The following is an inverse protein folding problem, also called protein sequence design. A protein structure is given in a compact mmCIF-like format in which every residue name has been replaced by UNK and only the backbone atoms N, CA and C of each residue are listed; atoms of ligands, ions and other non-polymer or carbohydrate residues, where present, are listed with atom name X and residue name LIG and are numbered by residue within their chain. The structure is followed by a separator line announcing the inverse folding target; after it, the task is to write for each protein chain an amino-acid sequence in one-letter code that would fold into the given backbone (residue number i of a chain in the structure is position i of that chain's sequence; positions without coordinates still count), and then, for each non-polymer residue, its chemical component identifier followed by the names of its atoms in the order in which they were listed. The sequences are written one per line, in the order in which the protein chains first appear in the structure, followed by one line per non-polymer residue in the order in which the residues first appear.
data_IF_217611327025
#
_entry.id   IF_217611327025
#
_cell.length_a   1.000
_cell.length_b   1.000
_cell.length_c   1.000
_cell.angle_alpha   90.00
_cell.angle_beta   90.00
_cell.angle_gamma   90.00
#
_symmetry.space_group_name_H-M   'P 1'
#
loop_
_entity.id
_entity.type
_entity.pdbx_description
1 polymer ?
#
# COMPACT_ATOMS: atom_id res chain seq x y z
N UNK A 1 -22.03 -2.05 4.24
CA UNK A 1 -21.32 -3.45 3.72
C UNK A 1 -20.07 -3.60 4.24
N UNK A 2 -19.33 -4.39 4.41
CA UNK A 2 -18.14 -4.92 4.63
C UNK A 2 -16.91 -5.00 3.07
N UNK A 3 -16.24 -4.06 3.66
CA UNK A 3 -15.32 -3.99 2.56
C UNK A 3 -14.62 -4.74 1.97
N UNK A 4 -14.50 -5.59 2.81
CA UNK A 4 -13.57 -6.88 3.07
C UNK A 4 -14.31 -8.00 2.12
N UNK A 5 -15.20 -8.36 1.76
CA UNK A 5 -16.33 -8.82 0.68
C UNK A 5 -15.58 -9.26 -0.57
N UNK A 6 -14.94 -7.82 -1.26
CA UNK A 6 -14.47 -7.76 -2.59
C UNK A 6 -12.76 -8.39 -2.69
N UNK A 7 -12.10 -8.86 -1.21
CA UNK A 7 -10.53 -8.93 -0.81
C UNK A 7 -10.39 -10.51 -1.09
N UNK A 8 -9.51 -10.78 -1.61
CA UNK A 8 -9.22 -12.39 -1.22
C UNK A 8 -7.82 -12.24 -0.18
N UNK A 9 -7.84 -12.82 0.37
CA UNK A 9 -6.79 -12.60 1.85
C UNK A 9 -6.16 -14.35 1.91
N UNK A 10 -4.29 -14.17 2.07
CA UNK A 10 -4.15 -14.96 1.60
C UNK A 10 -3.45 -15.55 3.08
N UNK A 11 -2.78 -16.48 3.86
CA UNK A 11 -2.27 -16.30 4.83
C UNK A 11 -1.36 -17.35 5.17
N UNK A 12 -0.48 -17.25 5.65
CA UNK A 12 0.77 -18.77 5.85
C UNK A 12 0.24 -19.74 6.67
N UNK A 13 0.44 -20.70 6.78
CA UNK A 13 0.25 -22.12 7.02
C UNK A 13 -0.25 -21.54 8.92
N UNK A 14 0.92 -20.90 9.49
CA UNK A 14 0.25 -20.44 10.51
C UNK A 14 -0.19 -19.46 10.64
N UNK A 15 -1.10 -18.97 9.98
CA UNK A 15 -2.15 -17.39 10.43
C UNK A 15 -1.17 -16.37 10.69
N UNK A 16 0.40 -16.21 10.46
CA UNK A 16 1.17 -15.61 11.58
C UNK A 16 1.46 -14.27 10.46
N UNK A 17 1.13 -14.70 9.13
CA UNK A 17 1.48 -13.55 7.89
C UNK A 17 0.99 -14.10 6.72
N UNK A 18 0.70 -12.45 6.26
CA UNK A 18 -0.55 -12.62 5.08
C UNK A 18 -0.43 -11.53 4.61
N UNK A 19 -1.47 -11.62 3.03
CA UNK A 19 -1.56 -10.40 2.58
C UNK A 19 -3.21 -10.25 2.09
N UNK A 20 -3.80 -9.02 1.56
CA UNK A 20 -5.50 -8.80 1.09
C UNK A 20 -4.97 -8.28 -0.41
N UNK A 21 -5.84 -8.67 -1.28
CA UNK A 21 -5.76 -8.29 -2.56
C UNK A 21 -7.49 -8.04 -2.81
N UNK A 22 -7.68 -6.39 -3.08
CA UNK A 22 -9.10 -6.01 -3.32
C UNK A 22 -9.23 -6.21 -4.63
N UNK A 23 -10.42 -6.35 -5.55
CA UNK A 23 -11.30 -6.32 -6.68
C UNK A 23 -10.01 -7.08 -7.48
N UNK A 24 -8.78 -7.88 -7.36
CA UNK A 24 -8.07 -8.21 -8.12
C UNK A 24 -7.06 -7.92 -8.66
N UNK A 25 -6.91 -6.18 -7.50
CA UNK A 25 -5.73 -5.55 -8.19
C UNK A 25 -5.21 -4.60 -7.15
N UNK A 26 -5.46 -4.50 -6.21
CA UNK A 26 -5.33 -3.28 -5.35
C UNK A 26 -4.84 -4.23 -4.37
N UNK A 27 -3.68 -3.85 -3.91
CA UNK A 27 -3.27 -4.21 -2.49
C UNK A 27 -3.44 -3.80 -0.95
N UNK A 28 -4.11 -3.88 -0.23
CA UNK A 28 -4.56 -3.28 0.96
C UNK A 28 -4.31 -3.70 1.84
N UNK A 29 -3.33 -5.15 2.21
CA UNK A 29 -2.70 -5.21 3.58
C UNK A 29 -1.67 -6.51 3.22
N UNK A 30 -0.65 -6.13 4.43
CA UNK A 30 0.83 -7.15 4.14
C UNK A 30 0.95 -7.29 5.55
N UNK A 31 0.73 -8.62 6.33
CA UNK A 31 1.13 -8.16 7.87
C UNK A 31 2.16 -9.33 7.60
N UNK A 32 3.05 -9.16 8.58
CA UNK A 32 4.33 -10.35 9.15
C UNK A 32 4.31 -10.53 10.84
N UNK A 33 3.62 -10.83 11.42
CA UNK A 33 4.20 -10.50 12.79
C UNK A 33 5.37 -11.44 13.36
N UNK A 34 6.06 -10.58 14.21
CA UNK A 34 7.55 -10.60 14.60
C UNK A 34 8.23 -11.97 14.67
N UNK A 35 9.32 -12.47 14.39
CA UNK A 35 9.66 -13.55 13.91
C UNK A 35 9.46 -14.12 12.84
N UNK A 36 8.42 -13.62 12.08
CA UNK A 36 7.69 -14.73 10.17
C UNK A 36 8.69 -13.87 9.28
N UNK A 37 9.41 -12.84 9.13
CA UNK A 37 10.08 -12.15 8.41
C UNK A 37 9.48 -12.35 7.11
N UNK A 38 8.18 -12.23 6.77
CA UNK A 38 7.66 -12.74 5.50
C UNK A 38 7.52 -11.54 4.59
N UNK A 39 7.77 -10.05 5.04
CA UNK A 39 6.95 -9.54 4.36
C UNK A 39 7.40 -8.96 2.96
N UNK A 40 8.98 -9.46 2.05
CA UNK A 40 9.45 -9.61 0.85
C UNK A 40 8.92 -10.52 0.11
N UNK A 41 8.51 -11.88 0.62
CA UNK A 41 8.30 -12.84 -0.17
C UNK A 41 6.54 -12.23 -0.21
N UNK A 42 5.84 -12.08 0.75
CA UNK A 42 4.29 -11.96 0.48
C UNK A 42 4.45 -10.58 -0.44
N UNK A 43 4.37 -9.95 -0.68
CA UNK A 43 4.85 -8.87 -1.84
C UNK A 43 4.98 -9.44 -3.12
N UNK A 44 5.81 -10.12 -3.08
CA UNK A 44 6.44 -10.70 -4.39
C UNK A 44 5.22 -11.67 -4.94
N UNK A 45 4.37 -12.51 -3.68
CA UNK A 45 3.35 -13.35 -4.32
C UNK A 45 2.31 -12.68 -4.45
N UNK A 46 1.89 -11.21 -3.55
CA UNK A 46 0.91 -10.69 -4.31
C UNK A 46 0.77 -9.99 -5.65
N UNK A 47 2.02 -9.66 -6.20
CA UNK A 47 2.35 -9.51 -7.23
C UNK A 47 1.75 -10.56 -8.17
N UNK A 48 2.22 -11.98 -7.64
CA UNK A 48 1.57 -12.83 -8.89
C UNK A 48 0.28 -13.51 -8.40
N UNK A 49 -0.65 -12.68 -7.83
CA UNK A 49 -1.77 -12.98 -7.44
C UNK A 49 -2.90 -11.56 -8.31
N UNK A 50 -2.04 -10.72 -8.71
CA UNK A 50 -2.33 -9.61 -9.49
C UNK A 50 -2.53 -8.55 -8.86
N UNK A 51 -1.65 -8.03 -7.69
CA UNK A 51 -1.77 -6.77 -7.29
C UNK A 51 -0.62 -5.81 -7.87
N UNK A 52 -1.17 -5.01 -8.59
CA UNK A 52 -0.65 -3.57 -9.54
C UNK A 52 -0.35 -2.23 -8.68
N UNK A 53 -0.99 -1.94 -7.57
CA UNK A 53 -1.63 -1.35 -7.05
C UNK A 53 -1.73 -0.80 -5.47
N UNK A 54 -1.10 0.23 -5.20
CA UNK A 54 -1.59 0.43 -3.37
C UNK A 54 -1.29 2.05 -2.71
N UNK A 55 -2.11 1.68 -1.45
CA UNK A 55 -1.51 3.11 -0.75
C UNK A 55 -1.17 2.66 0.34
N UNK A 56 -0.16 3.70 0.81
CA UNK A 56 0.39 3.58 2.29
C UNK A 56 0.77 5.07 3.04
N UNK A 57 1.31 5.03 4.16
CA UNK A 57 2.12 6.08 4.76
C UNK A 57 3.44 6.37 4.64
N UNK A 58 3.63 7.09 4.43
CA UNK A 58 4.95 7.73 4.30
C UNK A 58 5.70 8.02 6.02
N UNK A 59 5.99 6.56 6.41
CA UNK A 59 6.37 7.54 7.67
C UNK A 59 7.80 6.99 7.87
N UNK A 60 9.02 8.26 8.18
CA UNK A 60 10.60 7.94 8.41
C UNK A 60 11.06 7.81 6.78
N UNK A 61 11.99 7.90 6.97
CA UNK A 61 13.34 8.33 5.57
C UNK A 61 12.87 6.78 4.77
N UNK A 62 12.63 5.59 5.53
CA UNK A 62 12.92 4.35 4.58
C UNK A 62 11.54 3.50 5.54
N UNK A 63 10.35 4.13 5.26
CA UNK A 63 8.86 3.51 5.49
C UNK A 63 8.61 2.80 4.54
N UNK A 64 7.19 2.42 4.40
CA UNK A 64 6.77 1.73 3.47
C UNK A 64 6.88 1.83 2.11
N UNK A 65 7.08 3.01 1.41
CA UNK A 65 7.36 3.32 0.19
C UNK A 65 8.75 3.40 -0.35
N UNK A 66 9.74 3.15 0.45
CA UNK A 66 10.85 2.26 0.45
C UNK A 66 10.84 0.82 0.27
N UNK A 67 10.01 0.19 1.15
CA UNK A 67 10.03 -1.49 1.33
C UNK A 67 9.56 -1.57 -0.21
N UNK A 68 7.83 -0.69 -0.39
CA UNK A 68 7.17 -1.07 -1.90
C UNK A 68 8.30 -1.23 -3.20
N UNK A 69 8.84 0.15 -3.03
CA UNK A 69 10.06 0.43 -3.94
C UNK A 69 11.09 -0.70 -4.38
N UNK A 70 11.17 -1.87 -3.27
CA UNK A 70 12.13 -2.83 -3.63
C UNK A 70 11.61 -3.52 -4.76
N UNK A 71 10.21 -3.94 -4.47
CA UNK A 71 9.48 -4.79 -5.60
C UNK A 71 8.69 -4.33 -6.32
N UNK A 72 8.70 -2.73 -6.92
CA UNK A 72 9.01 -2.62 -7.91
C UNK A 72 7.71 -1.43 -8.72
N UNK A 73 6.97 -1.30 -7.23
CA UNK A 73 6.43 -0.17 -6.66
C UNK A 73 6.77 1.55 -6.56
N UNK A 74 5.86 2.15 -7.87
CA UNK A 74 6.58 3.58 -7.59
C UNK A 74 5.53 4.78 -7.27
N UNK A 75 6.19 5.54 -6.68
CA UNK A 75 5.13 6.58 -6.38
C UNK A 75 4.65 7.17 -7.36
N UNK A 76 3.32 7.48 -7.65
CA UNK A 76 2.23 8.50 -8.90
C UNK A 76 1.49 9.77 -8.27
N UNK A 77 1.36 9.27 -6.67
CA UNK A 77 0.67 10.56 -6.63
C UNK A 77 0.51 11.02 -4.65
N UNK A 78 0.55 11.51 -4.36
CA UNK A 78 0.64 11.81 -2.76
C UNK A 78 -1.16 12.92 -2.05
N UNK A 79 -1.07 12.12 -1.01
CA UNK A 79 -2.41 13.18 -0.20
C UNK A 79 -2.00 13.40 0.83
N UNK A 80 -1.51 14.82 0.95
CA UNK A 80 -1.25 14.88 3.05
C UNK A 80 -1.98 14.98 3.42
N UNK A 81 -1.68 14.83 4.58
CA UNK A 81 -2.13 14.55 5.45
C UNK A 81 -3.49 15.51 6.30
N UNK A 82 -4.40 15.07 6.59
CA UNK A 82 -5.66 15.44 6.85
C UNK A 82 -6.14 15.07 8.27
N UNK A 83 -6.33 15.90 9.47
CA UNK A 83 -6.44 15.51 10.44
C UNK A 83 -7.75 14.73 10.95
N UNK A 84 -8.83 15.35 9.74
CA UNK A 84 -10.51 15.09 9.85
C UNK A 84 -9.70 13.13 9.75
N UNK A 85 -9.28 12.81 8.61
CA UNK A 85 -9.17 11.21 8.30
C UNK A 85 -8.55 10.82 9.37
N UNK A 86 -7.67 10.85 10.22
CA UNK A 86 -6.98 10.40 11.20
C UNK A 86 -7.57 9.06 11.58
N UNK A 87 -7.05 7.83 11.25
CA UNK A 87 -7.72 6.93 11.85
C UNK A 87 -7.89 6.71 13.59
N UNK A 88 -8.41 5.93 14.14
CA UNK A 88 -8.80 5.64 15.50
C UNK A 88 -7.59 5.34 16.36
N UNK A 89 -7.62 6.29 17.52
CA UNK A 89 -5.96 5.92 18.09
C UNK A 89 -5.13 6.14 17.54
N UNK A 90 -4.90 6.89 16.53
CA UNK A 90 -3.75 7.71 15.78
C UNK A 90 -2.42 8.26 17.00
N UNK A 91 -1.31 7.60 16.89
CA UNK A 91 -0.37 8.18 17.67
C UNK A 91 0.22 9.20 17.53
N UNK A 92 0.09 10.41 17.26
CA UNK A 92 0.62 11.29 16.74
C UNK A 92 2.55 11.64 16.94
N UNK A 93 2.54 11.33 18.47
CA UNK A 93 3.90 11.18 18.83
C UNK A 93 5.07 10.58 18.16
N UNK A 94 4.50 9.10 18.01
CA UNK A 94 5.16 7.77 17.18
C UNK A 94 4.49 8.26 15.85
N UNK A 95 3.77 8.33 15.29
CA UNK A 95 3.76 8.20 13.75
C UNK A 95 3.87 10.06 13.00
N UNK A 96 3.66 11.05 13.87
CA UNK A 96 3.68 12.36 13.18
C UNK A 96 1.94 12.51 12.68
N UNK A 97 1.91 13.21 11.21
CA UNK A 97 1.61 13.81 10.46
C UNK A 97 1.56 13.46 8.55
N UNK A 98 1.88 11.93 8.30
CA UNK A 98 2.88 11.78 7.33
C UNK A 98 1.72 11.55 6.22
N UNK A 99 2.04 11.91 5.19
CA UNK A 99 1.36 12.00 3.40
C UNK A 99 0.88 10.40 3.08
N UNK A 100 -0.04 10.49 2.55
CA UNK A 100 -0.18 9.20 2.17
C UNK A 100 0.43 9.12 0.46
N UNK A 101 1.10 7.70 0.18
CA UNK A 101 1.59 7.66 -0.96
C UNK A 101 0.90 6.38 -1.83
N UNK A 102 0.28 6.72 -3.02
CA UNK A 102 -0.45 5.85 -3.65
C UNK A 102 0.67 5.57 -4.95
N UNK A 103 1.04 4.01 -5.01
CA UNK A 103 1.83 3.61 -5.88
C UNK A 103 1.79 2.12 -6.62
N UNK A 104 2.42 2.34 -7.82
CA UNK A 104 1.57 1.19 -8.93
C UNK A 104 3.23 0.54 -9.46
N UNK A 105 2.56 -0.36 -10.16
CA UNK A 105 3.72 -1.52 -10.69
C UNK A 105 3.90 -0.62 -12.00
N UNK A 106 4.92 0.46 -12.25
CA UNK A 106 4.96 1.26 -13.29
C UNK A 106 6.30 1.81 -13.42
N UNK A 107 7.09 2.85 -14.31
CA UNK A 107 8.28 2.73 -14.56
C UNK A 107 8.34 4.48 -13.69
N UNK A 108 9.26 4.57 -13.51
CA UNK A 108 9.69 5.55 -12.35
C UNK A 108 9.08 6.93 -12.99
N UNK A 109 8.05 8.06 -12.50
CA UNK A 109 7.67 8.86 -12.57
C UNK A 109 8.40 10.57 -12.25
N UNK A 110 8.73 11.33 -12.69
CA UNK A 110 9.47 12.73 -12.30
C UNK A 110 8.88 13.54 -11.47
N UNK A 111 7.19 13.57 -11.77
CA UNK A 111 6.34 14.07 -10.74
C UNK A 111 5.61 13.13 -9.84
N UNK A 112 4.90 13.51 -8.87
CA UNK A 112 4.34 12.63 -8.21
C UNK A 112 3.72 13.81 -7.26
N UNK A 113 2.32 14.44 -7.90
CA UNK A 113 1.55 15.12 -7.50
C UNK A 113 0.68 14.86 -6.28
N UNK A 114 0.49 16.22 -5.46
CA UNK A 114 -0.46 16.52 -4.71
C UNK A 114 -1.65 16.41 -5.05
N UNK A 115 -2.69 15.46 -4.34
CA UNK A 115 -4.01 15.07 -4.73
C UNK A 115 -4.82 14.77 -3.48
N UNK A 116 -6.48 14.85 -3.89
CA UNK A 116 -7.51 14.08 -3.13
C UNK A 116 -6.97 12.92 -3.06
N UNK A 117 -7.79 12.01 -2.42
CA UNK A 117 -7.07 10.48 -1.81
C UNK A 117 -7.65 9.73 -2.77
N UNK A 118 -9.07 10.08 -3.39
CA UNK A 118 -9.94 9.55 -4.32
C UNK A 118 -9.38 9.41 -6.00
N UNK A 119 -8.42 10.89 -6.25
CA UNK A 119 -7.54 10.75 -7.74
C UNK A 119 -6.59 10.03 -7.03
N UNK A 120 -5.65 10.15 -5.96
CA UNK A 120 -4.89 9.55 -5.92
C UNK A 120 -4.71 7.68 -6.25
N UNK A 121 -5.74 7.10 -5.61
CA UNK A 121 -6.08 5.83 -5.83
C UNK A 121 -6.61 5.50 -7.01
N UNK A 122 -7.43 6.59 -8.11
CA UNK A 122 -7.32 6.00 -9.26
C UNK A 122 -5.88 6.23 -10.23
N UNK A 123 -5.16 7.38 -10.00
CA UNK A 123 -3.99 7.56 -10.73
C UNK A 123 -3.32 6.21 -10.73
N UNK A 124 -3.21 5.63 -9.67
CA UNK A 124 -2.18 4.13 -9.27
C UNK A 124 -3.12 3.44 -9.71
N UNK A 125 -4.32 3.15 -9.59
CA UNK A 125 -5.15 2.15 -10.84
C UNK A 125 -4.85 1.44 -11.94
N UNK A 126 -4.73 3.37 -12.25
CA UNK A 126 -4.55 3.53 -13.63
C UNK A 126 -3.24 3.09 -14.09
N UNK A 127 -2.21 3.92 -13.42
CA UNK A 127 -0.57 3.29 -13.76
C UNK A 127 -0.75 2.05 -13.63
N UNK A 128 -0.88 1.13 -12.73
CA UNK A 128 -0.42 -0.50 -12.61
C UNK A 128 -1.11 -1.14 -13.66
N UNK A 129 -2.47 -0.44 -14.16
CA UNK A 129 -2.97 -1.77 -15.26
C UNK A 129 -2.42 -1.10 -16.87
N UNK A 130 -1.61 -0.10 -17.35
CA UNK A 130 -0.61 -0.09 -18.35
C UNK A 130 0.33 -0.37 -18.51
N UNK A 131 0.70 -1.32 -17.24
CA UNK A 131 1.93 -1.86 -17.43
C UNK A 131 1.86 -3.38 -17.59
#
# INVERSE_FOLDING_TARGET
MDDYQSCDLYLSENGRAGFAVKDGDELVSVFSYEGEHAGDALVEKAKANGATHLDCYHIGERGLPFFYGRHGFTPVARVAWDDRFAPDGWDYALNGRPDVVAMALCDRRKDVPVTDYDTAVSMAARAGRMN
#
